data_IF_722778737576
#
_entry.id   IF_722778737576
#
_cell.length_a   1.000
_cell.length_b   1.000
_cell.length_c   1.000
_cell.angle_alpha   90.00
_cell.angle_beta   90.00
_cell.angle_gamma   90.00
#
_symmetry.space_group_name_H-M   'P 1'
#
loop_
_entity.id
_entity.type
_entity.pdbx_description
1 polymer ?
#
# COMPACT_ATOMS: atom_id res chain seq x y z
N UNK A 1 23.43 -11.90 -31.39
CA UNK A 1 22.29 -12.59 -31.42
C UNK A 1 21.70 -12.10 -30.04
N UNK A 2 21.21 -11.00 -29.62
CA UNK A 2 20.57 -10.10 -28.32
C UNK A 2 19.69 -10.92 -28.04
N UNK A 3 18.97 -11.95 -27.14
CA UNK A 3 17.55 -12.54 -27.20
C UNK A 3 16.99 -10.72 -26.48
N UNK A 4 16.29 -10.04 -26.75
CA UNK A 4 15.39 -9.78 -26.45
C UNK A 4 14.13 -10.05 -25.69
N UNK A 5 14.73 -10.07 -24.38
CA UNK A 5 13.75 -10.98 -23.25
C UNK A 5 12.55 -9.87 -23.72
N UNK A 6 10.74 -10.94 -23.79
CA UNK A 6 9.82 -10.17 -24.09
C UNK A 6 9.24 -9.27 -22.58
N UNK A 7 9.89 -8.02 -22.33
CA UNK A 7 9.48 -7.26 -20.99
C UNK A 7 8.27 -6.71 -21.77
N UNK A 8 7.54 -6.96 -20.73
CA UNK A 8 5.98 -6.41 -21.20
C UNK A 8 6.07 -4.83 -20.36
N UNK A 9 5.63 -3.62 -20.92
CA UNK A 9 4.99 -2.28 -20.11
C UNK A 9 4.99 -2.68 -18.58
N UNK A 10 4.01 -3.57 -18.24
CA UNK A 10 3.39 -4.15 -16.55
C UNK A 10 5.16 -4.50 -16.20
N UNK A 11 6.13 -5.20 -16.69
CA UNK A 11 7.02 -5.25 -16.31
C UNK A 11 8.35 -4.14 -15.68
N UNK A 12 8.16 -3.03 -16.37
CA UNK A 12 8.95 -2.05 -16.67
C UNK A 12 8.67 -1.37 -15.71
N UNK A 13 6.95 -0.82 -15.17
CA UNK A 13 6.37 -0.03 -14.10
C UNK A 13 6.49 -0.95 -12.69
N UNK A 14 6.73 -2.28 -12.88
CA UNK A 14 6.79 -2.73 -11.74
C UNK A 14 8.37 -2.53 -11.48
N UNK A 15 9.33 -2.70 -12.02
CA UNK A 15 10.40 -2.68 -11.92
C UNK A 15 11.05 -1.14 -11.56
N UNK A 16 10.52 -0.16 -12.05
CA UNK A 16 9.92 1.30 -11.73
C UNK A 16 10.06 1.54 -10.45
N UNK A 17 9.12 1.12 -9.81
CA UNK A 17 8.87 1.00 -8.75
C UNK A 17 9.28 0.23 -7.76
N UNK A 18 9.95 -0.71 -7.96
CA UNK A 18 10.83 -1.62 -6.85
C UNK A 18 11.79 -0.47 -6.45
N UNK A 19 13.05 0.19 -7.91
CA UNK A 19 14.13 0.65 -7.38
C UNK A 19 14.11 1.81 -6.61
N UNK A 20 12.12 2.36 -6.63
CA UNK A 20 11.76 3.61 -5.97
C UNK A 20 11.58 3.51 -4.62
N UNK A 21 11.12 2.09 -4.72
CA UNK A 21 10.71 1.73 -2.85
C UNK A 21 11.84 2.40 -2.02
N UNK A 22 12.93 2.45 -1.94
CA UNK A 22 13.49 2.68 -0.96
C UNK A 22 14.15 4.32 -1.00
N UNK A 23 13.62 4.92 -1.51
CA UNK A 23 13.81 6.18 -1.52
C UNK A 23 12.16 6.97 -1.15
N UNK A 24 11.34 6.37 -1.58
CA UNK A 24 9.55 6.46 -1.55
C UNK A 24 8.98 7.28 -0.83
N UNK A 25 9.22 6.87 0.24
CA UNK A 25 9.06 7.78 1.72
C UNK A 25 9.23 9.21 1.81
N UNK A 26 10.70 9.32 1.65
CA UNK A 26 11.01 10.51 1.90
C UNK A 26 10.73 11.67 0.96
N UNK A 27 9.67 10.99 0.22
CA UNK A 27 9.29 12.32 -1.00
C UNK A 27 7.99 12.87 -0.07
N UNK A 28 7.90 14.15 -0.33
CA UNK A 28 6.83 15.01 0.23
C UNK A 28 5.17 14.57 -0.24
N UNK A 29 4.52 13.72 0.79
CA UNK A 29 3.41 13.75 0.11
C UNK A 29 3.57 11.77 0.17
N UNK A 30 4.70 11.71 0.61
CA UNK A 30 4.82 9.59 0.17
C UNK A 30 4.44 9.58 1.46
N UNK A 31 4.31 10.00 2.63
CA UNK A 31 4.38 9.95 4.19
C UNK A 31 4.00 10.47 4.59
N UNK A 32 3.08 10.02 6.42
CA UNK A 32 2.90 11.59 7.27
C UNK A 32 3.99 11.98 7.84
N UNK A 33 4.01 13.04 8.08
CA UNK A 33 5.24 13.62 8.47
C UNK A 33 4.93 14.55 9.92
N UNK A 34 3.35 14.78 10.26
CA UNK A 34 2.87 15.90 11.12
C UNK A 34 1.48 15.03 11.30
N UNK A 35 1.04 15.07 12.90
CA UNK A 35 0.11 15.00 13.57
C UNK A 35 -1.42 15.50 12.68
N UNK A 36 -0.80 16.68 12.49
CA UNK A 36 -2.16 17.64 11.89
C UNK A 36 -2.07 17.16 10.20
N UNK A 37 -0.86 16.38 9.58
CA UNK A 37 -1.66 16.14 8.69
C UNK A 37 -2.43 14.58 8.95
N UNK A 38 -1.71 13.91 9.68
CA UNK A 38 -2.15 12.78 10.20
C UNK A 38 -4.13 12.75 10.28
N UNK A 39 -4.14 14.03 10.97
CA UNK A 39 -5.59 14.05 11.48
C UNK A 39 -7.03 14.72 9.93
N UNK A 40 -5.61 15.25 9.62
CA UNK A 40 -6.53 15.92 8.14
C UNK A 40 -6.97 14.86 7.48
N UNK A 41 -6.09 13.71 7.10
CA UNK A 41 -6.49 12.37 6.66
C UNK A 41 -7.29 11.91 7.14
N UNK A 42 -7.30 11.76 8.44
CA UNK A 42 -8.61 10.81 8.99
C UNK A 42 -9.87 11.41 9.27
N UNK A 43 -9.87 13.01 9.28
CA UNK A 43 -11.30 13.84 9.21
C UNK A 43 -11.67 13.18 7.58
N UNK A 44 -10.66 13.43 6.25
CA UNK A 44 -11.59 13.03 5.52
C UNK A 44 -11.45 11.56 5.29
N UNK A 45 -11.04 10.98 5.63
CA UNK A 45 -11.69 9.52 5.43
C UNK A 45 -13.16 8.88 6.23
N UNK A 46 -13.10 9.84 7.33
CA UNK A 46 -14.46 9.47 8.22
C UNK A 46 -15.25 10.12 7.67
N UNK A 47 -14.82 11.26 7.23
CA UNK A 47 -16.08 12.20 6.48
C UNK A 47 -17.29 11.59 5.33
N UNK A 48 -15.97 10.39 4.54
CA UNK A 48 -16.31 9.80 3.35
C UNK A 48 -17.17 8.52 3.62
N UNK A 49 -16.19 7.87 4.33
CA UNK A 49 -16.54 6.22 4.42
C UNK A 49 -17.06 5.92 6.11
N UNK A 50 -16.96 7.08 7.12
CA UNK A 50 -17.51 6.59 8.59
C UNK A 50 -16.64 5.74 9.08
N UNK A 51 -17.01 5.38 10.16
CA UNK A 51 -15.94 4.73 11.00
C UNK A 51 -15.78 3.19 10.45
N UNK A 52 -14.35 2.33 10.80
CA UNK A 52 -14.13 1.21 10.12
C UNK A 52 -14.94 0.48 11.09
N UNK A 53 -14.85 0.20 12.43
CA UNK A 53 -15.41 -0.79 13.14
C UNK A 53 -15.83 -2.09 12.34
N UNK A 54 -14.54 -2.46 12.62
CA UNK A 54 -14.33 -3.92 11.62
C UNK A 54 -14.56 -3.78 10.40
N UNK A 55 -15.22 -2.92 10.10
CA UNK A 55 -14.81 -3.28 8.37
C UNK A 55 -14.04 -3.53 7.50
N UNK A 56 -14.31 -4.56 6.70
CA UNK A 56 -12.87 -4.63 5.48
C UNK A 56 -12.83 -3.27 4.37
N UNK A 57 -11.77 -3.42 4.57
CA UNK A 57 -11.10 -2.29 3.08
C UNK A 57 -10.03 -3.02 2.30
N UNK A 58 -9.74 -2.69 1.05
CA UNK A 58 -8.88 -3.00 0.52
C UNK A 58 -8.20 -2.13 -0.30
N UNK A 59 -7.16 -1.40 0.24
CA UNK A 59 -6.04 -0.36 -0.36
C UNK A 59 -5.18 -1.00 -1.71
N UNK A 60 -5.61 -0.38 -2.81
CA UNK A 60 -5.00 -0.87 -4.25
C UNK A 60 -3.80 0.11 -4.78
N UNK A 61 -2.89 -0.91 -4.98
CA UNK A 61 -1.66 0.06 -5.28
C UNK A 61 -1.15 0.44 -3.85
N UNK A 62 -1.05 -0.29 -2.81
CA UNK A 62 -0.84 0.48 -1.56
C UNK A 62 0.31 1.11 -1.26
N UNK A 63 1.48 0.58 -2.02
CA UNK A 63 3.23 1.16 -1.75
C UNK A 63 3.48 0.56 -0.61
N UNK A 64 4.07 1.77 0.30
CA UNK A 64 4.98 1.30 1.45
C UNK A 64 3.47 1.47 2.66
N UNK A 65 2.28 1.23 2.44
CA UNK A 65 1.44 1.15 3.16
C UNK A 65 1.16 2.25 3.77
N UNK A 66 1.17 3.53 3.55
CA UNK A 66 0.76 5.08 4.29
C UNK A 66 -0.54 5.06 4.37
N UNK A 67 -1.75 4.96 3.26
CA UNK A 67 -2.92 5.14 3.69
C UNK A 67 -3.24 3.65 4.03
N UNK A 68 -2.62 2.52 3.91
CA UNK A 68 -3.15 1.11 4.65
C UNK A 68 -2.96 0.99 6.55
N UNK A 69 -2.11 2.23 6.50
CA UNK A 69 -1.84 2.59 8.29
C UNK A 69 -2.94 3.71 8.55
N UNK A 70 -3.79 4.72 8.15
CA UNK A 70 -4.37 5.45 8.57
C UNK A 70 -5.99 4.83 8.17
N UNK A 71 -6.03 3.97 7.52
CA UNK A 71 -7.47 3.20 7.68
C UNK A 71 -7.58 2.39 8.81
N UNK A 72 -6.12 2.13 9.04
CA UNK A 72 -6.37 0.60 10.07
C UNK A 72 -6.13 1.41 11.52
N UNK A 73 -5.66 2.71 11.40
CA UNK A 73 -5.75 3.63 12.81
C UNK A 73 -7.54 3.86 12.75
N UNK A 74 -8.38 3.83 11.93
CA UNK A 74 -9.78 3.92 11.88
C UNK A 74 -10.41 3.21 12.48
N UNK A 75 -10.02 1.95 12.40
CA UNK A 75 -10.88 0.22 13.07
C UNK A 75 -11.16 -0.17 11.83
N UNK A 76 -10.61 -0.16 10.30
CA UNK A 76 -10.57 -0.72 9.19
C UNK A 76 -10.29 -2.58 9.73
N UNK A 77 -10.56 -3.22 8.56
CA UNK A 77 -9.75 -5.17 8.70
C UNK A 77 -9.08 -4.49 7.07
N UNK A 78 -7.93 -4.03 7.16
CA UNK A 78 -7.03 -3.44 6.39
C UNK A 78 -6.57 -4.71 5.25
N UNK A 79 -6.48 -4.99 4.02
CA UNK A 79 -5.56 -5.59 3.16
C UNK A 79 -5.29 -4.82 2.00
N UNK A 80 -3.81 -4.24 1.95
CA UNK A 80 -2.76 -3.39 0.86
C UNK A 80 -2.59 -4.61 -0.02
N UNK A 81 -2.65 -4.35 -1.50
CA UNK A 81 -2.34 -5.26 -2.39
C UNK A 81 -1.55 -4.22 -3.20
N UNK A 82 -0.40 -4.51 -3.38
CA UNK A 82 0.98 -3.90 -4.37
C UNK A 82 1.23 -5.06 -5.27
N UNK A 83 1.94 -4.28 -6.48
CA UNK A 83 3.01 -5.43 -7.68
C UNK A 83 4.10 -5.39 -7.24
N UNK A 84 4.70 -4.30 -6.68
CA UNK A 84 6.08 -4.14 -5.98
C UNK A 84 6.29 -5.06 -4.73
N UNK A 85 7.07 -6.13 -4.97
CA UNK A 85 7.50 -6.64 -3.52
C UNK A 85 8.56 -5.70 -2.45
N UNK A 86 9.11 -5.08 -3.25
CA UNK A 86 9.98 -3.92 -2.61
C UNK A 86 9.48 -3.06 -1.53
N UNK A 87 8.43 -2.86 -2.23
CA UNK A 87 7.28 -1.93 -1.33
C UNK A 87 6.21 -2.28 -0.26
N UNK A 88 6.03 -3.91 -0.99
CA UNK A 88 5.39 -4.29 0.38
C UNK A 88 6.01 -4.62 1.64
N UNK A 89 7.50 -4.72 1.02
CA UNK A 89 8.60 -5.50 1.97
C UNK A 89 8.94 -3.96 3.12
N UNK A 90 8.27 -2.96 2.76
CA UNK A 90 8.56 -1.78 3.52
C UNK A 90 7.21 -1.83 4.25
N UNK A 91 6.21 -1.73 3.93
CA UNK A 91 4.79 -1.50 4.27
C UNK A 91 4.69 -2.83 5.17
N UNK A 92 5.31 -3.90 5.44
CA UNK A 92 5.31 -5.08 6.31
C UNK A 92 5.95 -4.42 7.25
N UNK A 93 7.41 -4.26 7.29
CA UNK A 93 8.35 -3.67 8.01
C UNK A 93 7.63 -2.25 8.87
N UNK A 94 6.65 -1.12 8.02
CA UNK A 94 5.80 -0.70 8.87
C UNK A 94 4.99 -1.21 9.99
N UNK A 95 4.22 -1.70 9.03
CA UNK A 95 3.26 -2.74 10.22
C UNK A 95 3.62 -3.47 11.44
N UNK A 96 4.75 -4.25 11.28
CA UNK A 96 5.37 -5.21 12.64
C UNK A 96 6.03 -3.76 13.69
N UNK A 97 6.91 -2.86 13.08
CA UNK A 97 7.07 -1.92 13.54
C UNK A 97 6.22 -1.14 14.42
N UNK A 98 5.09 -0.88 13.76
CA UNK A 98 3.64 -0.15 14.67
C UNK A 98 2.97 -1.18 15.32
N UNK A 99 2.76 -2.94 15.38
CA UNK A 99 1.73 -3.46 15.44
C UNK A 99 0.71 -3.81 15.11
N UNK A 100 0.79 -2.95 14.16
CA UNK A 100 -0.17 -3.08 12.82
C UNK A 100 -0.79 -4.45 11.93
N UNK A 101 -2.07 -4.68 12.56
CA UNK A 101 -2.54 -6.31 12.05
C UNK A 101 -2.84 -6.22 10.38
N UNK A 102 -2.09 -4.83 9.66
CA UNK A 102 -2.89 -5.05 8.22
C UNK A 102 -1.74 -6.27 7.55
N UNK A 103 -2.77 -6.93 6.70
CA UNK A 103 -2.33 -7.81 5.33
C UNK A 103 -2.11 -6.99 3.70
N UNK A 104 -0.60 -7.40 3.98
CA UNK A 104 -0.08 -7.47 2.38
C UNK A 104 0.00 -8.50 1.53
N UNK A 105 -0.61 -8.66 0.54
CA UNK A 105 -0.62 -9.25 -0.98
C UNK A 105 0.03 -8.84 -2.05
N UNK A 106 1.01 -9.20 -2.88
CA UNK A 106 1.36 -9.02 -3.75
C UNK A 106 0.47 -9.39 -5.21
N UNK A 107 -0.11 -8.72 -6.15
CA UNK A 107 -1.39 -8.56 -6.99
C UNK A 107 -1.11 -7.53 -7.81
N UNK A 108 -2.00 -7.97 -8.63
CA UNK A 108 -2.55 -6.59 -10.31
C UNK A 108 -3.24 -5.96 -9.57
N UNK A 109 -3.52 -5.15 -9.73
CA UNK A 109 -4.53 -4.42 -9.04
C UNK A 109 -5.44 -4.04 -9.81
N UNK A 110 -5.78 -4.57 -11.26
CA UNK A 110 -6.70 -5.00 -12.53
C UNK A 110 -7.24 -6.48 -12.12
N UNK A 111 -6.71 -7.02 -11.29
CA UNK A 111 -7.14 -8.31 -11.19
C UNK A 111 -7.05 -8.76 -9.42
N UNK A 112 -8.22 -8.20 -8.97
CA UNK A 112 -8.10 -8.60 -7.55
C UNK A 112 -8.43 -9.69 -6.62
N UNK A 113 -8.92 -10.54 -7.67
CA UNK A 113 -9.01 -12.04 -7.46
C UNK A 113 -8.28 -13.06 -7.08
N UNK A 114 -8.06 -13.59 -5.77
CA UNK A 114 -7.05 -14.39 -4.64
C UNK A 114 -7.43 -15.76 -5.70
N UNK A 115 -6.35 -16.40 -6.10
CA UNK A 115 -6.51 -17.75 -6.58
C UNK A 115 -7.25 -18.35 -5.49
N UNK A 116 -8.21 -19.11 -5.78
CA UNK A 116 -9.30 -20.01 -5.31
C UNK A 116 -8.25 -21.34 -4.95
N UNK A 117 -8.03 -21.69 -3.51
CA UNK A 117 -7.51 -22.62 -3.01
C UNK A 117 -8.19 -24.04 -3.31
#
# INVERSE_FOLDING_TARGET
MTAHANYSLRDEIRDYWSDRAETFDLQVGHEIFSEQERAAWHALISRHLGPGAGRASLDLACGTGVISHLMHDLGFVVTGLDWSEAMLAKARAKAQKRGAGIRFIIGDAERTLEDRA
#
